data_IF_866500317376
#
_entry.id   IF_866500317376
#
_cell.length_a   1.000
_cell.length_b   1.000
_cell.length_c   1.000
_cell.angle_alpha   90.00
_cell.angle_beta   90.00
_cell.angle_gamma   90.00
#
_symmetry.space_group_name_H-M   'P 1'
#
loop_
_entity.id
_entity.type
_entity.pdbx_description
1 polymer ?
#
# COMPACT_ATOMS: atom_id res chain seq x y z
N UNK A 1 -25.33 20.90 21.28
CA UNK A 1 -24.57 22.10 20.56
C UNK A 1 -23.34 21.78 21.17
N UNK A 2 -22.96 21.77 22.52
CA UNK A 2 -21.32 21.77 22.95
C UNK A 2 -20.38 20.36 22.54
N UNK A 3 -21.59 19.64 22.94
CA UNK A 3 -20.97 18.06 22.51
C UNK A 3 -20.76 17.81 20.47
N UNK A 4 -21.35 18.46 19.99
CA UNK A 4 -21.26 18.73 18.48
C UNK A 4 -19.79 19.76 18.37
N UNK A 5 -19.59 20.95 18.53
CA UNK A 5 -19.00 21.74 18.32
C UNK A 5 -17.58 20.56 19.41
N UNK A 6 -17.09 20.40 19.80
CA UNK A 6 -15.79 19.46 20.89
C UNK A 6 -15.49 18.53 19.96
N UNK A 7 -16.80 17.80 18.91
CA UNK A 7 -16.28 16.80 17.93
C UNK A 7 -15.64 17.42 17.04
N UNK A 8 -16.46 18.17 16.65
CA UNK A 8 -15.93 18.73 15.16
C UNK A 8 -14.30 19.80 15.10
N UNK A 9 -14.55 20.38 16.73
CA UNK A 9 -12.92 20.44 17.07
C UNK A 9 -11.90 19.66 17.27
N UNK A 10 -12.25 18.75 17.41
CA UNK A 10 -11.28 17.35 17.70
C UNK A 10 -10.93 16.67 16.84
N UNK A 11 -12.21 16.43 15.01
CA UNK A 11 -11.81 16.48 14.14
C UNK A 11 -11.23 17.35 12.95
N UNK A 12 -11.35 18.25 13.35
CA UNK A 12 -10.40 18.86 12.48
C UNK A 12 -9.02 18.87 12.95
N UNK A 13 -8.51 19.07 14.47
CA UNK A 13 -7.48 19.03 15.15
C UNK A 13 -6.65 17.62 14.32
N UNK A 14 -7.40 16.58 14.01
CA UNK A 14 -7.00 15.21 13.76
C UNK A 14 -6.69 15.50 12.52
N UNK A 15 -7.32 16.50 11.87
CA UNK A 15 -7.23 16.32 10.19
C UNK A 15 -5.76 17.00 10.27
N UNK A 16 -5.97 18.23 10.40
CA UNK A 16 -4.64 19.20 10.51
C UNK A 16 -3.32 18.39 11.27
N UNK A 17 -3.57 17.48 11.82
CA UNK A 17 -2.83 16.72 12.39
C UNK A 17 -1.97 15.78 11.59
N UNK A 18 -2.57 15.21 11.11
CA UNK A 18 -2.30 14.43 9.85
C UNK A 18 -1.39 14.65 8.41
N UNK A 19 -1.76 15.77 7.98
CA UNK A 19 -1.83 16.58 7.25
C UNK A 19 -0.45 17.38 7.59
N UNK A 20 -0.06 16.69 8.66
CA UNK A 20 1.85 17.89 9.05
C UNK A 20 1.61 19.24 9.28
N UNK A 21 0.11 19.59 9.49
CA UNK A 21 -0.22 21.26 9.00
C UNK A 21 0.27 22.33 10.61
N UNK A 22 0.35 21.71 11.24
CA UNK A 22 0.56 22.15 13.05
C UNK A 22 2.31 21.78 13.67
N UNK A 23 2.50 23.74 13.63
CA UNK A 23 3.42 23.38 14.23
C UNK A 23 3.38 22.63 15.98
N UNK A 24 4.88 22.78 16.10
CA UNK A 24 4.63 21.34 17.61
C UNK A 24 4.33 21.91 19.30
N UNK A 25 4.23 23.05 18.93
CA UNK A 25 4.19 24.44 20.15
C UNK A 25 2.01 24.08 20.08
N UNK A 26 1.77 23.77 18.65
CA UNK A 26 0.77 24.17 18.51
C UNK A 26 -0.28 22.59 18.48
N UNK A 27 0.40 21.46 18.74
CA UNK A 27 0.18 19.93 18.92
C UNK A 27 -0.18 20.02 19.79
N UNK A 28 0.87 20.20 21.23
CA UNK A 28 0.65 20.01 22.57
C UNK A 28 -0.56 20.86 23.22
N UNK A 29 -0.52 22.16 22.74
CA UNK A 29 -1.16 23.10 23.44
C UNK A 29 -2.93 22.85 22.71
N UNK A 30 -3.04 22.28 21.60
CA UNK A 30 -4.46 22.32 21.21
C UNK A 30 -4.96 20.64 21.88
N UNK A 31 -3.97 19.99 21.82
CA UNK A 31 -4.43 18.16 22.29
C UNK A 31 -4.64 18.54 23.37
N UNK A 32 -3.90 19.26 24.70
CA UNK A 32 -4.41 19.47 26.03
C UNK A 32 -5.42 20.30 26.06
N UNK A 33 -6.09 21.17 25.37
CA UNK A 33 -7.32 21.94 25.29
C UNK A 33 -8.35 20.87 24.75
N UNK A 34 -8.20 20.04 24.58
CA UNK A 34 -9.15 19.11 23.44
C UNK A 34 -9.57 17.65 24.66
N UNK A 35 -8.39 18.04 25.56
CA UNK A 35 -8.11 16.57 26.37
C UNK A 35 -8.09 14.87 25.95
N UNK A 36 -7.10 15.06 24.71
CA UNK A 36 -6.25 14.11 24.11
C UNK A 36 -5.20 13.72 24.59
N UNK A 37 -4.92 13.10 25.14
CA UNK A 37 -3.32 11.76 25.53
C UNK A 37 -2.32 12.08 24.41
N UNK A 38 -1.31 12.92 24.81
CA UNK A 38 -0.08 13.07 23.99
C UNK A 38 0.82 12.24 24.09
N UNK A 39 0.86 11.15 25.03
CA UNK A 39 1.94 9.47 25.38
C UNK A 39 1.30 8.43 24.72
N UNK A 40 -0.44 8.61 24.33
CA UNK A 40 -0.76 7.38 24.07
C UNK A 40 -0.57 6.69 22.92
N UNK A 41 0.09 5.43 23.13
CA UNK A 41 0.12 4.28 21.43
C UNK A 41 -0.51 4.87 20.62
N UNK A 42 -0.32 4.80 19.25
CA UNK A 42 -1.48 4.94 18.49
C UNK A 42 -0.55 3.87 16.64
N UNK A 43 -1.82 3.78 15.94
CA UNK A 43 -1.51 3.37 14.69
C UNK A 43 -2.41 4.05 13.92
N UNK A 44 -1.81 4.68 12.89
CA UNK A 44 -2.95 5.15 11.82
C UNK A 44 -3.32 4.19 10.55
N UNK A 45 -4.14 3.74 10.56
CA UNK A 45 -5.10 2.82 9.62
C UNK A 45 -6.02 3.37 8.16
N UNK A 46 -5.41 3.27 7.14
CA UNK A 46 -6.19 3.83 5.87
C UNK A 46 -7.22 2.78 5.29
N UNK A 47 -8.19 2.94 5.20
CA UNK A 47 -9.44 2.04 4.78
C UNK A 47 -9.67 2.86 3.16
N UNK A 48 -8.98 2.28 2.07
CA UNK A 48 -9.60 3.19 0.65
C UNK A 48 -10.73 2.01 0.37
N UNK A 49 -11.82 3.01 -0.41
CA UNK A 49 -13.15 2.44 -0.74
C UNK A 49 -13.01 2.38 -2.48
N UNK A 50 -13.34 0.90 -3.48
CA UNK A 50 -13.49 1.07 -4.43
C UNK A 50 -14.18 2.51 -5.36
N UNK A 51 -15.33 3.03 -4.20
CA UNK A 51 -16.11 4.40 -5.07
C UNK A 51 -15.67 5.04 -4.12
N UNK A 52 -15.86 6.73 -5.00
CA UNK A 52 -16.06 7.71 -4.17
C UNK A 52 -17.26 8.17 -3.29
N UNK A 53 -17.17 8.53 -2.14
CA UNK A 53 -18.37 8.94 -1.15
C UNK A 53 -18.74 7.61 -0.71
N UNK A 54 -18.47 7.06 -0.57
CA UNK A 54 -19.04 5.76 -0.13
C UNK A 54 -19.40 5.62 1.74
N UNK A 55 -20.67 6.32 1.74
CA UNK A 55 -21.27 7.19 2.69
C UNK A 55 -21.44 5.53 3.64
N UNK A 56 -21.89 4.68 3.26
CA UNK A 56 -22.14 3.05 3.84
C UNK A 56 -21.17 2.93 4.53
N UNK A 57 -19.66 2.73 4.41
CA UNK A 57 -18.50 2.19 4.65
C UNK A 57 -18.18 3.25 5.31
N UNK A 58 -18.37 4.66 5.10
CA UNK A 58 -17.99 5.55 6.65
C UNK A 58 -18.98 5.13 7.85
N UNK A 59 -20.02 4.89 7.68
CA UNK A 59 -21.22 4.82 8.68
C UNK A 59 -20.93 3.83 9.07
N UNK A 60 -20.55 2.49 8.69
CA UNK A 60 -20.05 1.15 9.60
C UNK A 60 -18.91 1.84 9.90
N UNK A 61 -17.60 2.32 10.09
CA UNK A 61 -16.73 2.22 10.50
C UNK A 61 -16.80 3.26 11.56
N UNK A 62 -17.70 4.05 11.70
CA UNK A 62 -18.34 5.07 13.24
C UNK A 62 -19.22 4.66 13.89
N UNK A 63 -19.80 3.34 12.91
CA UNK A 63 -20.69 2.34 14.38
C UNK A 63 -19.74 1.56 14.86
N UNK A 64 -18.69 1.13 14.04
CA UNK A 64 -18.04 0.02 14.99
C UNK A 64 -16.90 0.80 15.56
N UNK A 65 -16.44 1.93 15.53
CA UNK A 65 -15.88 2.80 16.15
C UNK A 65 -16.83 3.80 17.92
N UNK A 66 -17.61 3.60 17.87
CA UNK A 66 -18.62 4.26 18.54
C UNK A 66 -18.61 4.72 19.69
N UNK A 67 -18.48 3.32 20.31
CA UNK A 67 -17.84 3.07 21.26
C UNK A 67 -16.72 3.47 22.29
N UNK A 68 -15.79 3.60 21.11
CA UNK A 68 -13.90 3.61 21.65
C UNK A 68 -13.73 5.47 20.86
N UNK A 69 -14.32 6.07 22.28
CA UNK A 69 -13.74 7.62 22.32
C UNK A 69 -12.66 7.89 21.96
N UNK A 70 -11.76 7.02 21.97
CA UNK A 70 -9.64 7.79 22.43
C UNK A 70 -9.32 7.34 20.48
N UNK A 71 -10.26 6.60 19.71
CA UNK A 71 -10.01 6.49 18.36
C UNK A 71 -10.69 7.44 17.57
N UNK A 72 -10.16 8.15 16.57
CA UNK A 72 -10.59 9.08 15.49
C UNK A 72 -10.89 8.26 14.63
N UNK A 73 -12.04 8.88 13.55
CA UNK A 73 -12.08 8.48 12.14
C UNK A 73 -12.00 9.67 11.62
N UNK A 74 -11.95 9.95 10.56
CA UNK A 74 -12.01 10.92 9.69
C UNK A 74 -11.90 10.37 8.06
N UNK A 75 -11.92 11.59 7.10
CA UNK A 75 -11.61 11.44 5.85
C UNK A 75 -10.74 12.56 5.15
N UNK A 76 -9.90 12.42 4.79
CA UNK A 76 -8.80 13.14 3.93
C UNK A 76 -9.31 13.81 2.60
N UNK A 77 -9.67 12.82 1.87
CA UNK A 77 -10.80 12.86 0.45
C UNK A 77 -11.51 11.80 0.23
N UNK A 78 -12.13 11.61 -0.77
CA UNK A 78 -13.16 11.27 -1.32
C UNK A 78 -13.33 9.64 -1.19
N UNK A 79 -12.17 9.18 -1.08
CA UNK A 79 -11.94 7.42 -1.14
C UNK A 79 -11.48 6.80 0.16
N UNK A 80 -10.91 7.29 0.83
CA UNK A 80 -9.93 6.98 1.78
C UNK A 80 -9.84 7.43 3.09
N UNK A 81 -10.56 6.45 3.90
CA UNK A 81 -11.44 6.96 5.28
C UNK A 81 -10.31 6.37 6.12
N UNK A 82 -9.52 7.29 7.35
CA UNK A 82 -8.76 6.93 8.14
C UNK A 82 -8.99 6.85 9.55
N UNK A 83 -8.58 6.02 9.82
CA UNK A 83 -8.79 5.81 11.17
C UNK A 83 -7.50 6.16 12.35
N UNK A 84 -7.04 6.72 13.21
CA UNK A 84 -6.50 7.06 14.76
C UNK A 84 -6.91 6.10 15.78
N UNK A 85 -6.13 4.79 15.83
CA UNK A 85 -6.26 3.63 16.84
C UNK A 85 -5.54 4.10 17.76
N UNK A 86 -6.08 3.96 19.20
CA UNK A 86 -5.06 3.98 20.04
C UNK A 86 -4.79 2.57 20.66
N UNK A 87 -4.25 2.33 20.94
CA UNK A 87 -3.63 0.85 21.13
C UNK A 87 -2.96 0.45 22.37
N UNK A 88 -3.39 -0.28 22.88
CA UNK A 88 -2.68 -0.98 24.77
C UNK A 88 -0.83 -1.00 23.85
N UNK A 89 -0.50 -1.30 25.12
CA UNK A 89 0.80 -1.53 25.32
C UNK A 89 1.29 -3.14 25.75
N UNK A 90 0.19 -3.90 25.43
CA UNK A 90 0.57 -5.57 25.38
C UNK A 90 0.10 -6.01 23.59
N UNK A 91 -0.31 -4.63 22.52
CA UNK A 91 -1.03 -5.13 21.49
C UNK A 91 0.39 -5.35 20.61
N UNK A 92 0.38 -5.84 19.65
CA UNK A 92 1.54 -6.52 18.64
C UNK A 92 0.67 -6.11 17.12
N UNK A 93 1.90 -6.05 16.68
CA UNK A 93 1.53 -5.73 14.92
C UNK A 93 0.44 -7.39 14.39
N UNK A 94 0.39 -8.34 15.21
CA UNK A 94 -0.23 -9.17 14.75
C UNK A 94 -1.53 -9.02 15.24
N UNK A 95 -2.23 -8.57 16.18
CA UNK A 95 -3.21 -7.74 16.38
C UNK A 95 -3.41 -6.79 15.64
N UNK A 96 -2.73 -5.97 14.96
CA UNK A 96 -3.40 -4.82 14.04
C UNK A 96 -3.76 -5.55 13.08
N UNK A 97 -3.15 -6.91 12.63
CA UNK A 97 -3.60 -6.97 11.30
C UNK A 97 -4.84 -7.91 11.57
N UNK A 98 -4.92 -8.23 12.70
CA UNK A 98 -6.25 -8.74 13.09
C UNK A 98 -7.93 -7.43 12.97
N UNK A 99 -7.21 -6.09 13.30
CA UNK A 99 -7.98 -5.43 13.51
C UNK A 99 -8.22 -4.89 12.09
N UNK A 100 -6.98 -5.09 11.30
CA UNK A 100 -7.47 -4.79 9.63
C UNK A 100 -8.27 -6.18 8.83
N UNK A 101 -8.21 -6.54 9.33
CA UNK A 101 -9.01 -8.31 8.79
C UNK A 101 -10.54 -8.00 9.30
N UNK A 102 -10.58 -7.52 9.90
CA UNK A 102 -12.07 -7.42 10.62
C UNK A 102 -12.48 -5.97 10.59
N UNK A 103 -11.57 -5.10 10.10
CA UNK A 103 -12.17 -3.95 9.11
C UNK A 103 -12.64 -4.27 7.44
N UNK A 104 -12.04 -4.89 6.71
CA UNK A 104 -12.55 -5.79 5.63
C UNK A 104 -13.56 -6.89 5.88
N UNK A 105 -13.74 -7.52 6.61
CA UNK A 105 -14.98 -8.36 6.92
C UNK A 105 -15.96 -7.78 7.12
N UNK A 106 -15.84 -6.67 7.76
CA UNK A 106 -17.26 -5.87 8.54
C UNK A 106 -17.25 -5.19 7.19
N UNK A 107 -16.80 -4.90 6.58
CA UNK A 107 -17.36 -3.39 5.01
C UNK A 107 -17.67 -4.79 4.25
N UNK A 108 -16.93 -5.77 3.77
CA UNK A 108 -17.44 -6.31 2.80
C UNK A 108 -18.89 -7.02 3.21
N UNK A 109 -19.42 -7.42 4.15
CA UNK A 109 -20.61 -8.22 4.49
C UNK A 109 -21.49 -6.97 5.16
N UNK A 110 -21.64 -6.10 6.05
CA UNK A 110 -22.44 -4.94 6.33
C UNK A 110 -22.64 -3.85 5.43
N UNK A 111 -21.41 -3.24 4.54
CA UNK A 111 -21.34 -2.36 3.70
C UNK A 111 -21.81 -2.31 1.98
N UNK A 112 -21.47 -4.17 2.22
CA UNK A 112 -21.13 -4.35 0.88
C UNK A 112 -19.92 -3.69 -0.07
N UNK A 113 -18.67 -3.29 0.61
CA UNK A 113 -17.83 -2.09 0.00
C UNK A 113 -16.21 -2.61 -0.03
N UNK A 114 -15.77 -2.96 -1.32
CA UNK A 114 -14.74 -3.04 -1.31
C UNK A 114 -13.58 -2.71 -1.29
N UNK A 115 -12.73 -2.87 0.00
CA UNK A 115 -11.78 -2.11 0.32
C UNK A 115 -10.65 -2.30 0.43
N UNK A 116 -9.39 -1.91 0.33
CA UNK A 116 -8.01 -2.14 0.57
C UNK A 116 -7.86 -1.36 1.76
N UNK A 117 -6.80 -2.28 2.65
CA UNK A 117 -6.63 -1.38 4.32
C UNK A 117 -5.05 -1.45 4.33
N UNK A 118 -4.72 -0.20 5.00
CA UNK A 118 -2.87 -0.66 5.08
C UNK A 118 -3.18 0.25 6.71
N UNK A 119 -2.32 0.41 7.03
CA UNK A 119 -1.33 0.44 8.50
C UNK A 119 0.05 0.95 8.16
N UNK A 120 0.43 2.22 9.13
CA UNK A 120 1.75 2.34 9.43
C UNK A 120 2.10 1.86 10.70
N UNK A 121 3.87 2.17 11.08
CA UNK A 121 3.95 1.79 12.44
C UNK A 121 3.58 2.51 13.62
N UNK A 122 3.44 1.44 15.07
CA UNK A 122 3.33 2.42 15.87
C UNK A 122 3.81 3.36 16.80
N UNK A 123 3.42 4.28 16.83
CA UNK A 123 4.09 5.56 17.48
C UNK A 123 3.42 5.57 18.58
N UNK A 124 4.26 6.45 19.39
CA UNK A 124 4.65 6.97 20.99
C UNK A 124 3.85 8.11 21.26
N UNK A 125 3.63 9.35 20.49
CA UNK A 125 3.54 10.50 21.08
C UNK A 125 3.11 11.20 19.61
N UNK A 126 1.71 12.18 20.11
CA UNK A 126 1.09 12.66 19.33
C UNK A 126 1.46 13.38 17.90
N UNK A 127 2.75 13.62 18.56
CA UNK A 127 3.63 14.73 17.16
C UNK A 127 4.05 13.45 15.73
N UNK A 128 3.45 12.64 16.37
CA UNK A 128 4.21 11.32 15.12
C UNK A 128 3.09 10.73 14.44
N UNK A 129 2.03 11.16 14.48
CA UNK A 129 0.54 10.69 14.17
C UNK A 129 0.86 10.85 12.68
N UNK A 130 1.05 12.12 12.61
CA UNK A 130 1.41 12.52 10.33
C UNK A 130 2.49 11.40 10.16
N UNK A 131 3.38 11.08 10.90
CA UNK A 131 4.44 9.76 10.13
C UNK A 131 3.78 8.51 9.71
N UNK A 132 2.99 8.00 10.77
CA UNK A 132 1.85 6.69 11.14
C UNK A 132 1.51 6.66 9.44
N UNK A 133 0.77 8.04 9.70
CA UNK A 133 -0.31 8.04 7.90
C UNK A 133 0.18 8.17 6.76
N UNK A 134 1.50 9.01 6.59
CA UNK A 134 2.57 9.05 5.74
C UNK A 134 2.97 7.45 5.23
N UNK A 135 3.30 6.95 6.06
CA UNK A 135 4.05 5.54 6.24
C UNK A 135 2.73 4.40 5.74
N UNK A 136 1.29 4.15 6.58
CA UNK A 136 0.25 3.95 5.49
C UNK A 136 -0.45 4.68 4.42
N UNK A 137 -0.29 5.81 3.73
CA UNK A 137 -0.35 5.84 2.40
C UNK A 137 0.94 5.12 1.83
N UNK A 138 1.85 5.59 1.68
CA UNK A 138 3.17 4.81 1.05
C UNK A 138 2.63 3.31 0.82
N UNK A 139 2.26 2.33 2.03
CA UNK A 139 2.17 1.25 2.03
C UNK A 139 0.97 0.93 1.46
N UNK A 140 -0.32 1.78 1.02
CA UNK A 140 -1.57 2.04 0.02
C UNK A 140 -1.00 2.02 -1.47
N UNK A 141 -0.04 2.55 -1.41
CA UNK A 141 0.39 2.54 -3.13
C UNK A 141 1.22 1.75 -3.79
N UNK A 142 2.15 1.33 -2.58
CA UNK A 142 2.98 0.16 -2.76
C UNK A 142 2.49 -0.75 -2.98
N UNK A 143 1.63 -1.14 -2.47
CA UNK A 143 0.69 -2.37 -2.62
C UNK A 143 0.10 -2.54 -3.79
N UNK A 144 -0.84 -0.83 -4.24
CA UNK A 144 -1.72 -0.82 -5.60
C UNK A 144 -0.27 -0.93 -6.92
N UNK A 145 0.95 -0.66 -6.56
CA UNK A 145 1.54 -1.01 -7.83
C UNK A 145 1.85 -2.17 -8.09
N UNK A 146 2.72 -2.70 -6.63
CA UNK A 146 3.30 -4.35 -6.59
C UNK A 146 2.26 -5.60 -5.98
N UNK A 147 1.37 -5.10 -5.30
CA UNK A 147 0.61 -6.32 -4.65
C UNK A 147 -1.13 -6.11 -5.00
N UNK A 148 -1.11 -6.08 -6.34
CA UNK A 148 -2.34 -5.59 -6.54
C UNK A 148 -3.85 -6.63 -5.73
N UNK A 149 -3.22 -7.98 -5.46
CA UNK A 149 -4.16 -9.13 -4.92
C UNK A 149 -4.04 -8.99 -3.44
N UNK A 150 -3.26 -8.16 -2.72
CA UNK A 150 -3.22 -7.88 -1.63
C UNK A 150 -4.37 -7.04 -0.93
N UNK A 151 -5.55 -7.07 0.04
CA UNK A 151 -6.19 -6.69 0.68
C UNK A 151 -5.37 -5.55 1.39
N UNK A 152 -4.69 -6.11 2.07
CA UNK A 152 -3.96 -5.82 3.35
C UNK A 152 -2.85 -5.39 3.54
N UNK A 153 -2.40 -4.11 3.58
CA UNK A 153 -1.05 -3.70 3.43
C UNK A 153 -0.35 -3.53 4.04
N UNK A 154 0.27 -3.73 4.82
CA UNK A 154 0.94 -3.08 6.18
C UNK A 154 2.75 -2.70 5.93
N UNK A 155 2.73 -0.93 6.36
CA UNK A 155 3.91 -0.38 5.99
C UNK A 155 5.44 -1.83 6.09
N UNK A 156 5.59 -2.61 7.45
CA UNK A 156 6.53 -3.14 8.15
C UNK A 156 6.71 -4.33 6.97
N UNK A 157 5.58 -4.72 5.94
CA UNK A 157 5.84 -5.81 5.18
C UNK A 157 5.74 -5.41 3.87
N UNK A 158 6.93 -4.27 3.35
CA UNK A 158 6.28 -4.03 2.07
C UNK A 158 7.34 -4.54 1.00
N UNK A 159 8.44 -4.94 1.36
CA UNK A 159 9.74 -5.28 0.88
C UNK A 159 10.33 -4.37 -0.19
N UNK A 160 10.66 -5.05 -1.15
CA UNK A 160 11.62 -4.50 -2.41
C UNK A 160 10.21 -3.18 -2.67
N UNK A 161 9.78 -3.36 -2.77
CA UNK A 161 8.31 -2.91 -3.48
C UNK A 161 8.58 -1.37 -3.03
N UNK A 162 9.02 -1.11 -1.41
CA UNK A 162 9.17 -0.17 -0.50
C UNK A 162 10.42 0.80 -0.91
N UNK A 163 12.15 -0.12 -1.21
CA UNK A 163 12.89 0.44 -2.09
C UNK A 163 12.72 1.46 -3.31
N UNK A 164 11.91 0.46 -4.27
CA UNK A 164 11.33 0.87 -5.47
C UNK A 164 10.93 2.24 -5.85
N UNK A 165 9.86 2.26 -5.17
CA UNK A 165 8.83 3.27 -4.83
C UNK A 165 9.49 4.85 -4.49
N UNK A 166 10.63 4.82 -3.77
CA UNK A 166 11.74 5.91 -3.36
C UNK A 166 12.58 6.07 -4.46
N UNK A 167 12.74 5.29 -5.36
CA UNK A 167 13.83 5.97 -6.43
C UNK A 167 13.63 7.08 -7.38
N UNK A 168 13.86 7.68 -7.37
CA UNK A 168 14.06 9.07 -8.36
C UNK A 168 13.73 8.46 -9.89
N UNK A 169 12.54 9.36 -10.03
CA UNK A 169 12.83 9.12 -12.07
C UNK A 169 13.44 8.65 -12.80
N UNK A 170 14.42 9.49 -12.62
CA UNK A 170 15.94 9.82 -13.49
C UNK A 170 16.48 8.61 -13.71
N UNK A 171 16.75 8.32 -12.39
CA UNK A 171 17.62 6.57 -11.71
C UNK A 171 16.53 5.88 -12.71
N UNK A 172 15.35 5.57 -12.17
CA UNK A 172 14.51 4.59 -13.20
C UNK A 172 14.40 4.83 -14.63
N UNK A 173 14.83 5.98 -15.89
CA UNK A 173 15.34 6.12 -16.62
C UNK A 173 16.55 5.33 -17.21
N UNK A 174 17.00 5.31 -16.48
CA UNK A 174 19.09 5.47 -16.53
C UNK A 174 18.69 4.08 -16.14
N UNK A 175 18.57 3.59 -15.18
CA UNK A 175 18.91 1.88 -14.89
C UNK A 175 18.19 0.73 -16.47
N UNK A 176 16.57 1.82 -16.63
CA UNK A 176 16.01 1.16 -17.86
C UNK A 176 16.42 1.10 -19.09
N UNK A 177 17.54 2.36 -19.66
CA UNK A 177 18.56 2.29 -20.49
C UNK A 177 19.06 1.15 -20.61
N UNK A 178 19.82 1.37 -19.52
CA UNK A 178 21.57 0.14 -19.19
C UNK A 178 21.14 -1.29 -19.42
N UNK A 179 19.52 -1.93 -18.64
CA UNK A 179 19.15 -2.95 -19.15
C UNK A 179 18.76 -2.98 -20.31
N UNK A 180 17.90 -2.64 -20.93
CA UNK A 180 17.20 -3.07 -22.23
C UNK A 180 17.56 -1.91 -23.78
N UNK A 181 18.24 -1.21 -23.73
CA UNK A 181 18.56 -0.40 -24.79
C UNK A 181 17.63 0.56 -25.13
N UNK A 182 17.00 0.75 -26.36
CA UNK A 182 15.98 1.09 -26.68
C UNK A 182 15.06 0.38 -27.17
N UNK A 183 14.88 -0.56 -26.78
CA UNK A 183 13.58 -2.02 -26.30
C UNK A 183 13.69 -1.77 -25.30
N UNK A 184 12.61 -0.77 -24.39
CA UNK A 184 11.48 -1.29 -23.34
C UNK A 184 10.81 -2.54 -23.30
N UNK A 185 10.39 -3.15 -21.90
CA UNK A 185 9.66 -3.77 -21.85
C UNK A 185 8.18 -3.73 -21.95
N UNK A 186 7.73 -2.05 -22.09
CA UNK A 186 6.31 -2.00 -22.46
C UNK A 186 5.86 -2.74 -24.18
N UNK A 187 6.88 -3.15 -24.70
CA UNK A 187 6.66 -3.56 -26.12
C UNK A 187 6.00 -4.97 -25.92
N UNK A 188 6.22 -5.76 -24.81
CA UNK A 188 5.64 -7.28 -24.57
C UNK A 188 4.40 -7.59 -24.77
N UNK A 189 4.17 -8.89 -25.52
CA UNK A 189 3.08 -8.97 -25.59
C UNK A 189 2.18 -9.71 -24.69
N UNK A 190 0.80 -9.65 -24.38
CA UNK A 190 0.43 -10.13 -23.14
C UNK A 190 0.66 -11.52 -23.06
N UNK A 191 1.07 -12.83 -23.36
CA UNK A 191 1.55 -13.90 -23.44
C UNK A 191 2.92 -14.26 -22.84
N UNK A 192 3.85 -13.01 -23.65
CA UNK A 192 4.99 -13.03 -22.77
C UNK A 192 5.07 -12.52 -21.23
N UNK A 193 4.53 -11.52 -20.99
CA UNK A 193 4.35 -10.95 -19.75
C UNK A 193 3.43 -12.46 -18.89
N UNK A 194 2.84 -12.49 -19.55
CA UNK A 194 1.99 -13.62 -18.72
C UNK A 194 2.82 -15.13 -18.49
N UNK A 195 4.03 -15.50 -19.32
CA UNK A 195 4.89 -16.13 -19.64
C UNK A 195 6.54 -15.93 -18.34
N UNK A 196 6.46 -14.67 -18.16
CA UNK A 196 7.54 -13.94 -17.11
C UNK A 196 6.91 -13.92 -16.10
N UNK A 197 5.99 -13.95 -15.70
CA UNK A 197 5.21 -13.86 -14.29
C UNK A 197 4.84 -15.10 -13.50
N UNK A 198 4.58 -16.05 -14.90
CA UNK A 198 4.72 -17.21 -14.31
C UNK A 198 5.54 -18.23 -13.71
N UNK A 199 6.54 -17.71 -14.83
CA UNK A 199 7.73 -18.72 -14.70
C UNK A 199 8.43 -17.90 -13.25
N UNK A 200 8.07 -16.93 -12.76
CA UNK A 200 9.26 -16.23 -11.38
C UNK A 200 8.00 -16.40 -10.53
N UNK A 201 6.75 -16.94 -10.48
CA UNK A 201 5.78 -17.02 -9.62
C UNK A 201 6.27 -18.54 -9.00
N UNK A 202 6.68 -19.44 -10.56
CA UNK A 202 7.05 -20.92 -9.99
C UNK A 202 8.82 -21.28 -9.86
N UNK A 203 9.21 -20.01 -9.15
CA UNK A 203 11.04 -20.49 -8.87
C UNK A 203 11.81 -20.42 -9.92
N UNK A 204 11.36 -19.76 -11.03
CA UNK A 204 11.74 -20.44 -12.20
C UNK A 204 11.93 -21.75 -12.66
N UNK A 205 10.71 -22.90 -12.47
CA UNK A 205 10.63 -23.67 -12.56
C UNK A 205 10.23 -24.14 -14.02
N UNK A 206 10.64 -24.29 -14.86
CA UNK A 206 10.44 -24.82 -16.58
C UNK A 206 9.58 -25.61 -16.35
N UNK A 207 9.54 -26.51 -15.53
CA UNK A 207 8.26 -27.68 -15.40
C UNK A 207 7.08 -27.58 -15.37
N UNK A 208 6.89 -26.97 -13.96
CA UNK A 208 5.64 -26.58 -13.49
C UNK A 208 5.11 -25.52 -14.04
N UNK A 209 6.37 -24.47 -14.51
CA UNK A 209 5.25 -23.09 -15.26
C UNK A 209 4.76 -23.71 -17.14
N UNK A 210 5.52 -24.48 -17.56
CA UNK A 210 4.81 -25.11 -18.65
C UNK A 210 3.49 -25.80 -18.21
N UNK A 211 3.50 -26.75 -17.14
CA UNK A 211 2.11 -27.32 -17.09
C UNK A 211 0.92 -26.18 -16.53
N UNK A 212 1.26 -25.17 -15.50
CA UNK A 212 0.69 -24.39 -15.23
C UNK A 212 0.19 -23.49 -16.80
N UNK A 213 0.73 -23.19 -17.67
CA UNK A 213 0.29 -22.66 -19.01
C UNK A 213 -0.09 -23.16 -19.88
N UNK A 214 -0.33 -24.64 -19.91
CA UNK A 214 -0.93 -25.86 -20.63
C UNK A 214 0.09 -25.51 -22.10
N UNK A 215 1.59 -25.59 -21.59
CA UNK A 215 2.28 -25.79 -23.02
C UNK A 215 3.31 -26.96 -22.92
N UNK A 216 3.59 -27.06 -23.66
CA UNK A 216 4.64 -27.84 -23.84
C UNK A 216 5.85 -27.57 -23.33
N UNK A 217 6.34 -28.16 -22.52
CA UNK A 217 8.16 -28.00 -22.36
C UNK A 217 9.39 -27.33 -23.08
N UNK A 218 9.36 -27.76 -24.13
CA UNK A 218 9.84 -27.24 -25.11
C UNK A 218 9.58 -25.75 -25.95
N UNK A 219 7.76 -25.51 -25.72
CA UNK A 219 7.79 -24.13 -26.10
C UNK A 219 7.98 -23.22 -25.23
N UNK A 220 7.78 -23.66 -24.13
CA UNK A 220 8.55 -22.65 -22.65
C UNK A 220 9.83 -22.34 -23.16
N UNK A 221 10.71 -23.26 -23.24
CA UNK A 221 12.50 -23.07 -23.00
C UNK A 221 12.30 -22.08 -25.17
N UNK A 222 11.68 -22.06 -25.78
CA UNK A 222 11.75 -21.67 -26.95
C UNK A 222 10.98 -19.87 -26.70
N UNK A 223 9.97 -19.55 -25.91
CA UNK A 223 9.92 -18.60 -25.70
C UNK A 223 10.35 -17.96 -24.55
N UNK A 224 11.33 -18.71 -24.23
CA UNK A 224 12.40 -17.89 -22.94
C UNK A 224 13.89 -17.58 -23.78
N UNK A 225 14.11 -18.60 -24.98
CA UNK A 225 15.35 -18.18 -25.60
C UNK A 225 14.76 -17.04 -26.78
N UNK A 226 13.62 -16.64 -26.80
CA UNK A 226 13.32 -15.54 -27.44
C UNK A 226 13.82 -14.53 -26.59
N UNK A 227 13.01 -14.37 -25.55
CA UNK A 227 13.00 -13.22 -24.52
C UNK A 227 14.77 -12.91 -24.51
N UNK A 228 15.43 -13.98 -24.04
CA UNK A 228 17.19 -13.60 -24.30
C UNK A 228 17.52 -12.85 -25.39
N UNK A 229 16.79 -13.61 -26.35
CA UNK A 229 17.50 -12.75 -27.62
C UNK A 229 17.18 -11.25 -28.19
N UNK A 230 15.75 -11.41 -27.51
CA UNK A 230 15.27 -9.95 -27.53
C UNK A 230 15.92 -8.56 -26.48
N UNK A 231 16.08 -9.43 -25.33
CA UNK A 231 16.68 -8.46 -24.18
C UNK A 231 18.38 -8.33 -23.58
N UNK A 232 18.77 -9.44 -24.09
CA UNK A 232 20.09 -10.02 -23.60
C UNK A 232 19.98 -10.59 -22.40
N UNK A 233 19.21 -10.71 -21.61
CA UNK A 233 18.84 -11.41 -20.83
C UNK A 233 18.15 -12.89 -20.63
N UNK A 234 19.06 -13.72 -20.06
CA UNK A 234 18.59 -14.81 -19.64
C UNK A 234 17.38 -15.30 -18.24
N UNK A 235 16.35 -14.84 -18.22
CA UNK A 235 15.65 -15.34 -17.19
C UNK A 235 15.76 -16.80 -16.44
N UNK A 236 16.47 -17.89 -17.07
CA UNK A 236 16.71 -18.94 -16.19
C UNK A 236 17.70 -18.65 -15.37
N UNK A 237 18.62 -17.97 -15.60
CA UNK A 237 19.87 -17.63 -14.82
C UNK A 237 19.38 -16.31 -13.76
N UNK A 238 19.70 -16.98 -12.33
CA UNK A 238 19.30 -16.11 -11.25
C UNK A 238 19.57 -14.09 -11.51
N UNK A 239 20.49 -13.90 -11.73
CA UNK A 239 21.52 -12.77 -11.64
C UNK A 239 20.51 -12.11 -12.81
N UNK A 240 20.31 -12.73 -13.62
CA UNK A 240 19.43 -11.82 -15.24
C UNK A 240 17.60 -11.76 -14.55
N UNK A 241 17.26 -13.15 -13.93
CA UNK A 241 16.23 -12.90 -13.34
C UNK A 241 15.93 -11.97 -12.41
N UNK A 242 16.85 -11.66 -11.61
CA UNK A 242 16.29 -11.11 -10.60
C UNK A 242 16.66 -9.69 -11.43
N UNK A 243 17.32 -9.39 -12.20
CA UNK A 243 17.84 -8.06 -12.72
C UNK A 243 16.31 -7.86 -13.65
N UNK A 244 16.07 -8.78 -14.66
CA UNK A 244 14.96 -8.53 -14.88
C UNK A 244 13.62 -8.36 -13.99
N UNK A 245 13.41 -8.90 -12.99
CA UNK A 245 12.13 -8.63 -12.28
C UNK A 245 12.54 -7.55 -10.92
N UNK A 246 13.55 -6.45 -11.28
CA UNK A 246 13.67 -5.33 -10.77
C UNK A 246 12.97 -4.60 -11.57
N UNK A 247 13.64 -4.74 -13.14
CA UNK A 247 13.42 -3.63 -14.39
C UNK A 247 11.91 -3.93 -14.94
N UNK A 248 11.12 -4.96 -14.03
CA UNK A 248 9.92 -4.95 -14.44
C UNK A 248 9.04 -3.94 -13.62
N UNK A 249 9.24 -4.62 -12.12
CA UNK A 249 8.83 -3.45 -11.45
C UNK A 249 9.32 -1.94 -11.41
N UNK A 250 10.16 -1.51 -11.91
CA UNK A 250 10.03 -0.15 -11.84
C UNK A 250 9.59 0.27 -13.69
N UNK A 251 9.26 -0.27 -14.27
CA UNK A 251 8.34 -0.20 -15.31
C UNK A 251 7.11 -0.02 -14.70
N UNK A 252 6.60 -0.45 -13.77
CA UNK A 252 5.14 -0.58 -13.37
C UNK A 252 5.15 0.65 -12.23
N UNK A 253 5.96 0.77 -11.70
CA UNK A 253 6.43 2.19 -10.80
C UNK A 253 6.35 3.68 -11.97
N UNK A 254 7.17 3.56 -12.68
CA UNK A 254 7.20 4.57 -13.33
C UNK A 254 5.83 4.57 -14.18
N UNK A 255 5.15 3.78 -15.03
CA UNK A 255 3.37 4.13 -15.44
C UNK A 255 2.76 4.47 -14.42
N UNK A 256 2.51 3.82 -12.87
CA UNK A 256 1.69 4.59 -12.23
C UNK A 256 2.17 6.02 -11.72
N UNK A 257 2.99 6.44 -11.58
CA UNK A 257 3.53 8.20 -11.03
C UNK A 257 3.12 8.36 -12.09
N UNK A 258 3.06 8.22 -13.66
CA UNK A 258 2.92 8.81 -15.23
C UNK A 258 1.09 9.09 -14.81
N UNK A 259 0.47 8.47 -14.15
CA UNK A 259 -1.30 8.64 -14.09
C UNK A 259 -1.35 9.70 -12.67
N UNK A 260 -0.02 9.99 -11.91
CA UNK A 260 -0.33 10.93 -10.56
C UNK A 260 -0.48 12.36 -11.00
N UNK A 261 0.31 12.74 -12.03
CA UNK A 261 0.30 13.91 -13.07
C UNK A 261 -0.95 14.34 -13.64
#
# INVERSE_FOLDING_TARGET
IVAYKERLDKNNFIQNLLLDNLLLVDIYNRAKKLRIDTEARRVVFIVETKYEKDNSAMETIKSLYASKPKDYITAIDEKNIIIVKEIKEANTYEELDHVAKTLVDMLNVEAMSQVRVSYGNIIHEIKDVSRSYKEAKMALEVGKIFYADKIIVPYNNLGIGRLIYQLPIPLCQMFMKEVFGEQLPDTFDEETLTTINKFFENNLNVSETSRQLYVHRNTLVYRLEKLQKSTGLDIRVFDDALTFKIAMMVVSYMKYMETQD
#
